data_IF_613699283082
#
_entry.id   IF_613699283082
#
_cell.length_a   1.000
_cell.length_b   1.000
_cell.length_c   1.000
_cell.angle_alpha   90.00
_cell.angle_beta   90.00
_cell.angle_gamma   90.00
#
_symmetry.space_group_name_H-M   'P 1'
#
loop_
_entity.id
_entity.type
_entity.pdbx_description
1 polymer ?
#
# COMPACT_ATOMS: atom_id res chain seq x y z
N UNK A 1 18.36 1.82 -61.99
CA UNK A 1 18.77 1.85 -61.40
C UNK A 1 19.08 1.34 -60.01
N UNK A 2 19.31 0.30 -59.73
CA UNK A 2 18.81 -0.81 -57.83
C UNK A 2 19.97 -0.44 -57.38
N UNK A 3 20.62 0.05 -56.34
CA UNK A 3 20.91 0.25 -54.95
C UNK A 3 20.73 -0.55 -53.91
N UNK A 4 21.30 -1.76 -54.26
CA UNK A 4 21.49 -3.09 -52.51
C UNK A 4 22.20 -2.31 -51.87
N UNK A 5 21.95 -1.86 -50.73
CA UNK A 5 23.04 -1.55 -49.47
C UNK A 5 23.30 -3.17 -49.08
N UNK A 6 25.07 -3.48 -49.13
CA UNK A 6 25.28 -4.91 -48.26
C UNK A 6 25.26 -4.52 -46.73
N UNK A 7 25.05 -4.99 -46.00
CA UNK A 7 25.20 -5.35 -44.45
C UNK A 7 26.77 -5.97 -44.58
N UNK A 8 27.37 -4.92 -43.66
CA UNK A 8 28.96 -5.18 -42.86
C UNK A 8 29.05 -4.98 -41.71
N UNK A 9 29.23 -6.54 -40.91
CA UNK A 9 30.11 -5.94 -39.67
C UNK A 9 30.80 -7.35 -39.96
N UNK A 10 31.84 -7.42 -39.05
CA UNK A 10 32.76 -8.25 -39.43
C UNK A 10 32.89 -10.09 -38.19
N UNK A 11 32.93 -10.63 -38.82
CA UNK A 11 33.39 -12.10 -37.98
C UNK A 11 34.49 -12.25 -37.13
N UNK A 12 34.86 -12.69 -35.84
CA UNK A 12 36.16 -12.65 -34.97
C UNK A 12 35.83 -13.84 -34.36
N UNK A 13 36.78 -14.97 -34.78
CA UNK A 13 36.79 -16.19 -34.90
C UNK A 13 38.15 -16.12 -33.07
N UNK A 14 37.87 -17.14 -32.00
CA UNK A 14 37.80 -17.82 -31.05
C UNK A 14 39.78 -17.78 -30.84
N UNK A 15 40.45 -17.47 -29.85
CA UNK A 15 41.50 -18.84 -29.35
C UNK A 15 41.21 -18.08 -27.71
N UNK A 16 41.50 -18.94 -27.16
CA UNK A 16 42.14 -19.25 -25.58
C UNK A 16 41.08 -19.60 -24.15
N UNK A 17 40.95 -21.10 -24.04
CA UNK A 17 40.26 -21.65 -23.09
C UNK A 17 40.49 -21.11 -21.63
N UNK A 18 39.72 -21.25 -20.68
CA UNK A 18 39.94 -21.47 -19.45
C UNK A 18 38.25 -21.62 -19.18
N UNK A 19 38.66 -23.66 -18.77
CA UNK A 19 37.27 -23.97 -17.65
C UNK A 19 36.61 -23.15 -16.63
N UNK A 20 35.65 -21.74 -16.64
CA UNK A 20 35.51 -21.68 -15.20
C UNK A 20 34.34 -22.33 -15.17
N UNK A 21 33.96 -23.95 -15.21
CA UNK A 21 32.93 -24.80 -14.48
C UNK A 21 32.64 -24.59 -12.93
N UNK A 22 33.36 -23.59 -11.87
CA UNK A 22 33.77 -23.97 -10.73
C UNK A 22 34.17 -22.14 -10.16
N UNK A 23 32.94 -21.79 -9.29
CA UNK A 23 32.94 -20.32 -8.75
C UNK A 23 32.01 -19.56 -9.22
N UNK A 24 30.45 -20.06 -8.69
CA UNK A 24 30.21 -18.57 -7.95
C UNK A 24 28.78 -19.70 -7.47
N UNK A 25 29.27 -20.40 -6.56
CA UNK A 25 27.70 -20.83 -6.05
C UNK A 25 27.11 -19.49 -5.03
N UNK A 26 25.99 -19.16 -5.89
CA UNK A 26 25.13 -17.95 -5.40
C UNK A 26 23.73 -18.55 -5.04
N UNK A 27 23.76 -19.09 -4.59
CA UNK A 27 21.88 -19.28 -3.65
C UNK A 27 21.54 -18.27 -4.12
N UNK A 28 20.77 -17.93 -4.69
CA UNK A 28 19.69 -17.02 -5.18
C UNK A 28 18.40 -17.58 -4.14
N UNK A 29 19.11 -17.47 -2.89
CA UNK A 29 17.77 -17.36 -1.79
C UNK A 29 16.51 -15.99 -2.35
N UNK A 30 16.03 -16.91 -3.65
CA UNK A 30 14.91 -16.16 -3.20
C UNK A 30 13.90 -15.83 -2.27
N UNK A 31 14.18 -14.48 -1.84
CA UNK A 31 13.16 -14.04 -0.29
C UNK A 31 11.82 -14.24 -0.88
N UNK A 32 11.33 -15.27 -0.34
CA UNK A 32 9.87 -15.33 -0.55
C UNK A 32 9.61 -13.96 0.30
N UNK A 33 8.96 -13.33 -0.47
CA UNK A 33 8.12 -11.98 -0.23
C UNK A 33 6.93 -12.63 0.69
N UNK A 34 7.02 -13.81 1.78
CA UNK A 34 5.66 -13.74 2.55
C UNK A 34 5.21 -12.22 2.59
N UNK A 35 3.53 -12.71 2.12
CA UNK A 35 2.55 -11.89 2.19
C UNK A 35 2.56 -11.08 3.34
N UNK A 36 3.43 -9.51 3.57
CA UNK A 36 3.60 -8.97 4.87
C UNK A 36 2.14 -8.18 5.51
N UNK A 37 2.05 -9.28 6.32
CA UNK A 37 0.97 -8.58 7.16
C UNK A 37 0.38 -7.31 7.82
N UNK A 38 -0.31 -6.82 6.90
CA UNK A 38 -0.15 -5.45 6.83
C UNK A 38 -0.57 -4.64 8.60
N UNK A 39 0.85 -3.86 8.85
CA UNK A 39 0.88 -3.94 10.31
C UNK A 39 -0.57 -2.19 10.53
N UNK A 40 -0.95 -2.36 10.99
CA UNK A 40 -2.60 -1.65 11.16
C UNK A 40 -2.53 -1.46 12.96
N UNK A 41 -3.14 -0.10 13.64
CA UNK A 41 -3.42 -0.20 15.11
C UNK A 41 -4.90 1.16 15.25
N UNK A 42 -5.84 0.38 15.30
CA UNK A 42 -6.98 1.27 15.85
C UNK A 42 -6.59 2.52 16.68
N UNK A 43 -6.56 3.55 16.11
CA UNK A 43 -6.61 4.83 16.94
C UNK A 43 -7.48 4.95 18.15
N UNK A 44 -8.62 3.89 18.44
CA UNK A 44 -9.10 3.84 19.99
C UNK A 44 -8.88 3.40 20.80
N UNK A 45 -8.14 4.26 22.11
CA UNK A 45 -7.48 3.55 23.23
C UNK A 45 -8.55 3.41 24.53
N UNK A 46 -8.13 3.04 25.56
CA UNK A 46 -8.52 2.66 26.81
C UNK A 46 -8.83 4.03 27.72
N UNK A 47 -8.47 4.79 27.77
CA UNK A 47 -8.40 6.60 28.22
C UNK A 47 -8.92 7.54 27.36
N UNK A 48 -9.32 7.22 26.49
CA UNK A 48 -10.26 8.27 25.46
C UNK A 48 -10.89 8.93 25.76
N UNK A 49 -12.11 7.96 26.89
CA UNK A 49 -13.39 8.59 27.51
C UNK A 49 -12.94 9.55 28.48
N UNK A 50 -11.48 10.15 29.18
CA UNK A 50 -10.94 10.79 29.94
C UNK A 50 -11.14 12.56 29.18
N UNK A 51 -10.45 12.11 27.83
CA UNK A 51 -9.70 13.06 26.66
C UNK A 51 -10.87 13.43 25.48
N UNK A 52 -11.65 12.86 25.49
CA UNK A 52 -12.47 13.03 24.09
C UNK A 52 -13.77 12.95 24.08
N UNK A 53 -14.01 14.06 23.40
CA UNK A 53 -15.93 13.81 23.20
C UNK A 53 -16.77 12.33 23.08
N UNK A 54 -17.52 11.88 22.84
CA UNK A 54 -18.19 10.77 22.98
C UNK A 54 -18.05 10.80 21.41
N UNK A 55 -18.22 11.42 20.22
CA UNK A 55 -18.42 11.91 18.98
C UNK A 55 -16.82 11.41 18.36
N UNK A 56 -15.55 11.26 19.38
CA UNK A 56 -14.49 11.51 18.63
C UNK A 56 -14.19 9.94 19.17
N UNK A 57 -14.55 9.17 20.75
CA UNK A 57 -14.33 8.48 20.96
C UNK A 57 -15.04 7.28 19.74
N UNK A 58 -16.29 7.59 19.30
CA UNK A 58 -17.13 6.65 18.04
C UNK A 58 -16.24 6.52 16.87
N UNK A 59 -16.29 7.84 16.40
CA UNK A 59 -14.58 7.99 15.47
C UNK A 59 -13.75 7.41 15.53
N UNK A 60 -12.87 7.73 16.39
CA UNK A 60 -11.81 6.36 16.59
C UNK A 60 -11.71 4.77 16.62
N UNK A 61 -13.04 4.61 17.39
CA UNK A 61 -13.25 3.22 17.41
C UNK A 61 -13.25 2.37 15.47
N UNK A 62 -13.16 3.60 14.55
CA UNK A 62 -13.89 2.75 13.61
C UNK A 62 -12.71 3.34 12.28
N UNK A 63 -11.32 3.77 13.07
CA UNK A 63 -10.32 4.37 12.50
C UNK A 63 -9.10 3.80 12.66
N UNK A 64 -8.55 3.14 11.84
CA UNK A 64 -6.73 2.66 12.20
C UNK A 64 -5.93 3.49 11.41
N UNK A 65 -4.63 3.47 12.17
CA UNK A 65 -3.42 3.85 11.67
C UNK A 65 -3.16 2.34 11.19
N UNK A 66 -2.06 3.24 9.14
CA UNK A 66 -1.88 2.06 8.66
C UNK A 66 -0.68 2.10 8.14
N UNK A 67 0.69 0.71 7.39
CA UNK A 67 1.98 1.40 7.12
C UNK A 67 1.67 1.19 5.71
N UNK A 68 1.92 2.21 4.88
CA UNK A 68 1.97 2.28 3.20
C UNK A 68 2.74 0.96 2.50
N UNK A 69 1.98 -0.15 2.25
CA UNK A 69 2.43 -1.27 1.05
C UNK A 69 3.12 -1.12 -0.52
N UNK A 70 2.22 0.20 -1.04
CA UNK A 70 2.38 0.41 -2.06
C UNK A 70 2.23 1.86 -2.63
N UNK A 71 2.99 2.20 -3.03
CA UNK A 71 2.85 3.53 -3.71
C UNK A 71 1.77 3.82 -4.61
N UNK A 72 1.31 4.72 -4.43
CA UNK A 72 0.10 5.60 -5.14
C UNK A 72 0.28 7.23 -5.47
N UNK A 73 0.20 7.78 -6.68
CA UNK A 73 0.86 9.28 -6.99
C UNK A 73 -0.72 9.74 -7.41
N UNK A 74 -1.94 10.05 -6.57
CA UNK A 74 -2.91 10.20 -6.74
C UNK A 74 -2.76 11.77 -6.02
N UNK A 75 -1.79 12.39 -6.25
CA UNK A 75 -1.82 14.22 -5.72
C UNK A 75 -1.24 14.28 -4.38
N UNK A 76 -1.01 13.22 -4.12
CA UNK A 76 -0.18 13.09 -2.71
C UNK A 76 1.05 12.23 -2.80
N UNK A 77 2.22 12.47 -3.08
CA UNK A 77 3.11 10.94 -3.19
C UNK A 77 3.26 10.01 -1.94
N UNK A 78 2.71 9.16 -1.93
CA UNK A 78 2.58 8.20 -0.83
C UNK A 78 3.71 7.17 -1.42
N UNK A 79 4.53 7.16 -0.22
CA UNK A 79 5.50 5.78 -0.48
C UNK A 79 5.75 4.83 0.27
N UNK A 80 6.24 3.91 0.40
CA UNK A 80 6.61 2.26 1.42
C UNK A 80 7.17 2.84 2.65
N UNK A 81 5.77 2.80 3.33
CA UNK A 81 6.40 3.06 4.90
C UNK A 81 6.10 4.16 5.49
N UNK A 82 5.30 5.01 4.44
CA UNK A 82 4.27 6.50 5.00
C UNK A 82 3.20 5.83 5.50
N UNK A 83 2.73 6.34 6.90
CA UNK A 83 2.12 6.13 7.51
C UNK A 83 0.42 6.86 7.25
N UNK A 84 -0.61 6.22 7.05
CA UNK A 84 -1.98 6.15 6.80
C UNK A 84 -2.85 6.27 7.94
N UNK A 85 -4.04 7.11 7.55
CA UNK A 85 -4.95 6.41 8.30
C UNK A 85 -6.34 6.24 7.47
N UNK A 86 -6.75 4.79 8.05
CA UNK A 86 -8.35 4.17 7.02
C UNK A 86 -9.30 4.10 7.56
N UNK A 87 -10.52 3.51 7.33
CA UNK A 87 -11.76 3.13 7.90
C UNK A 87 -11.26 1.55 7.97
N UNK A 88 -11.08 1.52 9.35
CA UNK A 88 -10.85 -0.58 9.68
C UNK A 88 -12.47 -1.35 9.10
N UNK A 89 -12.99 -1.30 8.83
CA UNK A 89 -14.54 -2.04 8.06
C UNK A 89 -14.11 -2.04 6.43
N UNK A 90 -13.67 -1.27 6.21
CA UNK A 90 -13.67 -0.91 4.66
C UNK A 90 -11.67 -1.55 4.46
N UNK A 91 -11.08 -1.17 5.29
CA UNK A 91 -9.46 -2.29 5.21
C UNK A 91 -9.92 -3.82 5.54
N UNK A 92 -11.28 -4.34 6.49
CA UNK A 92 -11.11 -5.17 6.44
C UNK A 92 -12.28 -5.91 5.44
N UNK A 93 -13.27 -5.21 4.69
CA UNK A 93 -13.91 -5.98 3.84
C UNK A 93 -13.28 -6.43 2.26
N UNK A 94 -12.31 -5.27 2.05
CA UNK A 94 -11.58 -5.24 0.68
C UNK A 94 -10.38 -6.63 1.02
N UNK A 95 -10.17 -6.63 2.29
CA UNK A 95 -9.10 -7.98 2.49
C UNK A 95 -9.84 -9.40 2.53
N UNK A 96 -11.08 -9.52 2.61
CA UNK A 96 -12.11 -10.25 2.89
C UNK A 96 -12.66 -10.66 1.29
N UNK A 97 -12.95 -9.30 0.24
CA UNK A 97 -13.31 -9.40 -1.36
C UNK A 97 -12.17 -9.73 -2.03
N UNK A 98 -10.85 -9.64 -1.47
CA UNK A 98 -9.39 -10.43 -2.24
C UNK A 98 -9.24 -11.30 -2.39
N UNK A 99 -9.45 -11.81 -0.94
CA UNK A 99 -9.32 -13.71 -0.29
C UNK A 99 -10.40 -14.20 -1.00
N UNK A 100 -11.45 -13.87 -1.86
CA UNK A 100 -12.41 -14.44 -2.14
C UNK A 100 -12.97 -14.50 -3.67
N UNK A 101 -11.19 -13.86 -4.21
CA UNK A 101 -11.18 -13.28 -5.42
C UNK A 101 -12.39 -12.48 -6.26
N UNK A 102 -13.33 -11.92 -5.82
CA UNK A 102 -13.87 -10.75 -5.39
C UNK A 102 -13.11 -9.24 -5.81
N UNK A 103 -13.55 -8.31 -6.97
CA UNK A 103 -13.30 -6.92 -7.10
C UNK A 103 -13.60 -6.33 -5.73
N UNK A 104 -12.62 -5.74 -5.20
CA UNK A 104 -12.93 -5.16 -3.53
C UNK A 104 -14.13 -3.94 -3.47
N UNK A 105 -15.46 -4.40 -3.04
CA UNK A 105 -16.84 -3.51 -3.14
C UNK A 105 -16.86 -2.16 -2.76
N UNK A 106 -15.61 -1.97 -2.02
CA UNK A 106 -16.36 -0.40 -1.22
C UNK A 106 -15.49 0.66 -2.30
N UNK A 107 -16.84 1.06 -3.20
CA UNK A 107 -16.70 2.01 -4.33
C UNK A 107 -15.87 3.77 -3.58
N UNK A 108 -15.59 3.51 -2.01
CA UNK A 108 -15.50 5.36 -1.17
C UNK A 108 -14.49 4.73 -1.00
N UNK A 109 -13.29 4.24 -1.44
CA UNK A 109 -12.07 4.12 -0.72
C UNK A 109 -10.89 5.19 -0.75
N UNK A 110 -11.17 6.37 -1.64
CA UNK A 110 -10.97 7.51 -2.15
C UNK A 110 -10.95 8.55 -0.66
N UNK A 111 -12.06 8.03 0.08
CA UNK A 111 -12.50 9.34 1.41
C UNK A 111 -12.12 8.33 2.45
N UNK A 112 -11.97 7.05 2.37
CA UNK A 112 -11.99 6.29 3.92
C UNK A 112 -10.34 6.23 4.18
N UNK A 113 -9.76 6.45 2.89
CA UNK A 113 -8.05 6.51 3.71
C UNK A 113 -7.57 7.91 2.90
N UNK A 114 -6.64 8.25 4.25
CA UNK A 114 -5.51 9.81 3.77
C UNK A 114 -4.17 9.71 4.12
N UNK A 115 -3.30 10.37 4.19
CA UNK A 115 -2.14 9.85 4.58
C UNK A 115 -1.82 11.58 5.07
N UNK A 116 -1.62 11.40 6.31
CA UNK A 116 -1.23 12.87 7.01
C UNK A 116 0.10 13.29 6.98
N UNK A 117 0.66 14.36 5.79
CA UNK A 117 1.93 14.92 5.97
C UNK A 117 2.71 15.37 6.98
N UNK A 118 2.08 15.61 8.47
CA UNK A 118 3.05 15.73 9.60
C UNK A 118 1.77 14.84 10.53
N UNK A 119 2.54 14.51 11.74
CA UNK A 119 2.00 13.69 13.03
C UNK A 119 0.83 15.03 13.06
N UNK A 120 0.48 16.02 13.59
CA UNK A 120 0.46 17.36 14.00
C UNK A 120 -1.35 17.02 13.41
N UNK A 121 -1.33 16.84 12.07
CA UNK A 121 -2.41 16.13 11.49
C UNK A 121 -3.14 15.50 11.17
N UNK A 122 -2.99 14.21 12.32
CA UNK A 122 -3.76 13.71 12.47
C UNK A 122 -5.33 13.62 12.76
N UNK A 123 -5.19 14.32 13.89
CA UNK A 123 -6.19 14.90 14.40
C UNK A 123 -7.65 15.66 13.26
N UNK A 124 -7.03 16.50 12.38
CA UNK A 124 -7.55 16.94 11.27
C UNK A 124 -8.10 15.82 10.18
N UNK A 125 -6.76 14.94 9.87
CA UNK A 125 -7.40 13.88 8.58
C UNK A 125 -8.45 13.06 9.33
N UNK A 126 -8.43 12.77 10.66
CA UNK A 126 -9.31 11.98 11.69
C UNK A 126 -10.53 12.83 11.28
N UNK A 127 -10.64 14.33 11.50
CA UNK A 127 -12.42 14.88 10.88
C UNK A 127 -12.69 15.05 10.16
N UNK A 128 -11.59 14.91 8.93
CA UNK A 128 -12.44 15.14 7.20
C UNK A 128 -12.59 13.62 7.24
N UNK A 129 -11.86 12.80 7.80
CA UNK A 129 -12.75 10.77 7.15
C UNK A 129 -13.81 10.96 8.02
N UNK A 130 -14.12 11.99 9.21
CA UNK A 130 -15.79 11.61 10.03
C UNK A 130 -16.42 12.58 9.28
N UNK A 131 -16.44 13.86 8.85
CA UNK A 131 -17.24 14.94 7.43
C UNK A 131 -17.65 13.80 6.15
N UNK A 132 -16.69 13.22 5.56
CA UNK A 132 -17.14 13.20 4.18
C UNK A 132 -16.76 11.71 3.75
N UNK A 133 -16.39 10.83 4.88
CA UNK A 133 -16.13 9.15 4.21
C UNK A 133 -17.34 8.66 5.16
N UNK A 134 -17.76 9.22 6.50
CA UNK A 134 -19.40 8.35 7.49
C UNK A 134 -20.38 8.52 7.12
N UNK A 135 -20.70 9.75 6.03
CA UNK A 135 -22.34 10.20 5.52
C UNK A 135 -22.58 8.79 4.34
N UNK A 136 -21.40 8.29 4.31
CA UNK A 136 -21.02 7.10 2.53
C UNK A 136 -20.53 5.75 2.51
N UNK A 137 -20.26 5.56 4.06
CA UNK A 137 -19.73 4.04 4.01
C UNK A 137 -21.20 3.20 4.79
N UNK A 138 -20.94 1.87 4.16
CA UNK A 138 -21.79 0.86 4.24
C UNK A 138 -21.07 0.20 4.84
N UNK A 139 -19.49 0.06 5.28
CA UNK A 139 -19.14 -0.80 6.18
C UNK A 139 -18.94 -0.48 7.80
N UNK A 140 -19.43 0.93 7.56
CA UNK A 140 -19.54 0.92 9.38
C UNK A 140 -20.46 0.36 9.67
N UNK A 141 -20.70 -0.15 11.19
CA UNK A 141 -21.94 -0.79 11.49
C UNK A 141 -22.96 0.27 12.30
N UNK A 142 -24.26 -0.03 12.28
CA UNK A 142 -25.30 0.93 13.05
C UNK A 142 -25.29 1.30 14.33
#
# INVERSE_FOLDING_TARGET
MERQQVNTQPRLEALGGVDARSLMGGDRNEIATEPSEQRHQLLSGPDDQLYLSELMCFVRRHVEAFVATSTHADGVLVRIGNVGIRCAHCAQASAEAERNGKYAVNRNREAGESYPKELRLVYQAVRNWQRYHVPKCTSIPE
#
